data_IF_574033032072
#
_entry.id   IF_574033032072
#
_cell.length_a   1.000
_cell.length_b   1.000
_cell.length_c   1.000
_cell.angle_alpha   90.00
_cell.angle_beta   90.00
_cell.angle_gamma   90.00
#
_symmetry.space_group_name_H-M   'P 1'
#
loop_
_entity.id
_entity.type
_entity.pdbx_description
1 polymer ?
#
# COMPACT_ATOMS: atom_id res chain seq x y z
N UNK A 1 19.92 7.23 14.36
CA UNK A 1 19.43 7.67 13.09
C UNK A 1 18.68 6.80 12.72
N UNK A 2 17.57 7.31 12.30
CA UNK A 2 16.40 6.92 11.48
C UNK A 2 16.13 7.64 10.43
N UNK A 3 15.77 6.75 9.07
CA UNK A 3 14.98 7.83 8.18
C UNK A 3 13.41 7.24 8.22
N UNK A 4 12.75 7.98 7.61
CA UNK A 4 11.40 7.50 7.39
C UNK A 4 10.80 7.88 6.52
N UNK A 5 10.22 7.08 5.95
CA UNK A 5 9.72 7.22 4.30
C UNK A 5 8.33 7.60 4.29
N UNK A 6 7.70 9.03 3.98
CA UNK A 6 6.19 8.91 4.15
C UNK A 6 5.70 9.84 2.65
N UNK A 7 4.22 8.48 2.56
CA UNK A 7 3.62 9.23 1.12
C UNK A 7 2.70 9.77 1.39
N UNK A 8 1.73 10.78 1.53
CA UNK A 8 0.44 11.24 2.18
C UNK A 8 -0.02 11.34 0.67
N UNK A 9 -0.93 11.24 0.52
CA UNK A 9 -1.80 11.18 -0.58
C UNK A 9 -3.75 11.71 -0.07
N UNK A 10 -4.17 12.65 -0.76
CA UNK A 10 -5.54 13.09 -1.05
C UNK A 10 -6.51 11.41 -2.12
N UNK A 11 -7.64 11.38 -1.47
CA UNK A 11 -8.30 10.57 -2.41
C UNK A 11 -7.82 10.85 -4.25
N UNK A 12 -7.06 12.17 -4.31
CA UNK A 12 -7.11 12.45 -5.49
C UNK A 12 -6.07 12.01 -5.61
N UNK A 13 -5.52 11.20 -6.95
CA UNK A 13 -3.82 10.87 -7.22
C UNK A 13 -3.07 12.15 -7.74
N UNK A 14 -3.60 13.08 -8.17
CA UNK A 14 -2.81 14.17 -8.48
C UNK A 14 -2.00 15.07 -7.53
N UNK A 15 -2.64 14.57 -6.22
CA UNK A 15 -2.18 15.53 -5.50
C UNK A 15 -0.88 14.58 -4.36
N UNK A 16 -0.65 13.53 -5.10
CA UNK A 16 0.26 12.61 -4.01
C UNK A 16 2.04 13.18 -3.43
N UNK A 17 2.29 13.44 -2.53
CA UNK A 17 3.10 14.10 -1.63
C UNK A 17 3.56 13.04 -1.24
N UNK A 18 5.24 12.64 -1.97
CA UNK A 18 6.51 11.94 -1.08
C UNK A 18 7.32 12.54 -0.33
N UNK A 19 7.80 11.95 0.79
CA UNK A 19 8.44 12.94 1.72
C UNK A 19 9.45 11.74 2.16
N UNK A 20 10.90 12.56 2.40
CA UNK A 20 11.98 11.60 2.77
C UNK A 20 12.02 12.15 4.29
N UNK A 21 12.22 11.76 5.32
CA UNK A 21 12.51 12.80 6.73
C UNK A 21 13.76 11.69 7.46
N UNK A 22 14.63 13.22 7.66
CA UNK A 22 16.22 12.61 8.61
C UNK A 22 15.53 12.97 10.05
N UNK A 23 15.72 12.01 11.15
CA UNK A 23 15.51 12.38 12.29
C UNK A 23 16.42 11.59 13.09
N UNK A 24 16.91 12.48 14.08
CA UNK A 24 17.91 11.96 14.88
C UNK A 24 17.41 12.45 16.35
N UNK A 25 17.80 11.76 17.14
CA UNK A 25 17.38 12.05 18.69
C UNK A 25 15.92 12.94 18.28
N UNK A 26 14.93 12.11 17.80
CA UNK A 26 13.59 12.64 17.93
C UNK A 26 13.56 14.25 17.40
N UNK A 27 14.30 14.22 16.14
CA UNK A 27 14.34 15.42 16.13
C UNK A 27 14.38 15.94 14.50
N UNK A 28 13.30 16.68 14.20
CA UNK A 28 13.68 16.53 12.47
C UNK A 28 14.48 17.33 11.82
N UNK A 29 15.90 16.97 11.21
CA UNK A 29 16.56 17.75 11.04
C UNK A 29 16.78 18.41 9.63
N UNK A 30 15.79 17.44 8.48
CA UNK A 30 15.56 18.00 7.33
C UNK A 30 14.97 16.79 6.60
N UNK A 31 14.12 17.61 5.60
CA UNK A 31 13.44 16.63 4.53
C UNK A 31 13.29 16.98 3.21
N UNK A 32 13.47 15.67 2.45
CA UNK A 32 12.55 15.91 0.95
C UNK A 32 11.07 16.06 0.86
N UNK A 33 10.39 17.16 0.03
CA UNK A 33 9.19 17.30 -0.55
C UNK A 33 9.59 16.88 -1.69
N UNK A 34 8.47 15.97 -2.73
CA UNK A 34 8.68 15.79 -4.08
C UNK A 34 7.79 17.00 -4.83
N UNK A 35 7.22 18.01 -4.15
CA UNK A 35 6.65 19.07 -4.86
C UNK A 35 7.43 19.65 -4.84
N UNK A 36 8.40 19.82 -3.82
CA UNK A 36 9.56 20.93 -3.90
C UNK A 36 10.84 20.39 -5.19
N UNK A 37 10.57 19.51 -5.09
CA UNK A 37 11.90 18.80 -5.78
C UNK A 37 13.08 18.88 -5.15
N UNK A 38 13.67 19.16 -3.51
CA UNK A 38 14.26 19.33 -2.95
C UNK A 38 14.05 18.78 -1.61
N UNK A 39 15.49 18.90 -0.70
CA UNK A 39 15.62 18.30 0.54
C UNK A 39 15.58 20.23 1.46
N UNK A 40 14.87 20.36 2.53
CA UNK A 40 14.66 21.33 3.18
C UNK A 40 15.16 21.07 4.89
N UNK A 41 16.13 21.73 4.92
CA UNK A 41 16.09 21.85 6.32
C UNK A 41 15.72 22.51 7.33
N UNK A 42 15.56 22.16 8.57
CA UNK A 42 14.55 22.93 9.78
C UNK A 42 15.60 23.80 11.14
N UNK A 43 16.82 23.41 11.07
CA UNK A 43 17.85 23.77 11.49
C UNK A 43 19.21 24.04 11.07
N UNK A 44 20.47 24.63 11.97
CA UNK A 44 21.40 24.64 11.19
C UNK A 44 22.32 23.37 10.99
N UNK A 45 22.11 22.34 11.54
CA UNK A 45 22.54 21.16 11.02
C UNK A 45 21.75 20.59 10.00
N UNK A 46 20.35 20.92 9.87
CA UNK A 46 19.35 19.88 8.62
C UNK A 46 19.62 20.89 7.70
N UNK A 47 19.81 22.11 7.20
CA UNK A 47 20.40 23.21 6.62
C UNK A 47 21.47 22.72 6.03
N UNK A 48 22.53 22.46 6.58
CA UNK A 48 23.66 21.90 5.88
C UNK A 48 23.61 20.71 5.54
N UNK A 49 22.86 19.43 5.90
CA UNK A 49 22.46 18.52 5.32
C UNK A 49 21.85 18.36 4.54
N UNK A 50 20.47 19.28 4.27
CA UNK A 50 19.86 19.50 3.26
C UNK A 50 20.61 20.16 1.89
N UNK A 51 21.46 21.09 1.66
CA UNK A 51 22.18 21.59 1.38
C UNK A 51 23.28 20.40 0.37
N UNK A 52 23.84 19.58 1.25
CA UNK A 52 24.98 18.64 0.76
C UNK A 52 23.91 17.50 0.07
N UNK A 53 22.95 16.89 0.35
CA UNK A 53 21.77 16.33 -0.25
C UNK A 53 21.29 16.47 -1.72
N UNK A 54 21.03 18.28 -1.78
CA UNK A 54 20.94 18.88 -2.47
C UNK A 54 21.46 18.78 -3.92
N UNK A 55 22.91 18.84 -3.65
CA UNK A 55 23.86 19.26 -4.38
C UNK A 55 24.45 17.62 -4.92
N UNK A 56 24.00 16.73 -4.69
CA UNK A 56 24.21 15.59 -5.39
C UNK A 56 23.46 14.55 -6.08
N UNK A 57 23.75 15.04 -7.39
CA UNK A 57 22.84 14.42 -8.38
C UNK A 57 22.11 13.14 -8.21
N UNK A 58 22.66 12.33 -7.81
CA UNK A 58 22.76 11.23 -7.96
C UNK A 58 21.15 10.81 -6.92
N UNK A 59 21.51 11.58 -6.15
CA UNK A 59 20.25 11.32 -4.51
C UNK A 59 19.22 11.87 -5.22
N UNK A 60 19.36 12.91 -5.91
CA UNK A 60 17.83 13.86 -6.26
C UNK A 60 17.34 12.83 -7.54
N UNK A 61 18.41 12.29 -8.41
CA UNK A 61 17.00 11.43 -9.21
C UNK A 61 16.91 10.11 -8.49
N UNK A 62 17.83 9.72 -7.67
CA UNK A 62 16.79 8.52 -7.02
C UNK A 62 15.69 8.68 -6.35
N UNK A 63 15.37 10.15 -5.61
CA UNK A 63 14.31 10.36 -5.11
C UNK A 63 13.07 10.60 -6.39
N UNK A 64 13.20 10.82 -7.78
CA UNK A 64 12.77 11.06 -8.63
C UNK A 64 12.51 9.43 -8.94
N UNK A 65 13.24 9.00 -8.96
CA UNK A 65 13.22 7.34 -9.56
C UNK A 65 12.39 6.42 -8.31
N UNK A 66 12.18 6.71 -7.27
CA UNK A 66 11.23 6.34 -6.32
C UNK A 66 10.33 7.08 -5.95
N UNK A 67 9.99 8.23 -6.52
CA UNK A 67 8.51 8.60 -7.01
C UNK A 67 7.63 8.09 -8.10
N UNK A 68 8.73 8.09 -8.95
CA UNK A 68 7.60 7.18 -10.44
C UNK A 68 7.58 5.55 -10.33
N UNK A 69 8.38 5.07 -9.28
CA UNK A 69 8.30 3.51 -8.94
C UNK A 69 7.13 3.46 -8.67
N UNK A 70 5.72 2.66 -9.28
CA UNK A 70 4.53 1.83 -8.81
C UNK A 70 4.90 0.76 -9.33
N UNK A 71 4.72 0.03 -8.20
CA UNK A 71 4.22 -1.62 -8.09
C UNK A 71 2.95 -2.25 -8.21
N UNK A 72 1.99 -2.44 -9.13
CA UNK A 72 0.88 -2.66 -8.62
C UNK A 72 0.98 -4.28 -7.72
N UNK A 73 -0.42 -4.23 -7.01
CA UNK A 73 -0.68 -4.79 -5.71
C UNK A 73 -1.03 -6.45 -6.58
N UNK A 74 -0.72 -7.65 -6.69
CA UNK A 74 -1.11 -8.87 -6.11
C UNK A 74 -1.92 -9.65 -5.25
N UNK A 75 -3.46 -9.71 -5.43
CA UNK A 75 -4.35 -10.36 -4.68
C UNK A 75 -4.88 -11.34 -4.80
N UNK A 76 -4.77 -11.94 -3.91
CA UNK A 76 -5.31 -13.40 -3.36
C UNK A 76 -6.15 -13.69 -2.37
N UNK A 77 -7.63 -14.26 -2.76
CA UNK A 77 -8.16 -14.54 -1.74
C UNK A 77 -8.40 -15.85 -1.23
N UNK A 78 -8.72 -16.22 -0.26
CA UNK A 78 -8.61 -17.63 0.63
C UNK A 78 -9.13 -17.86 1.79
N UNK A 79 -9.76 -18.76 2.19
CA UNK A 79 -9.93 -19.53 3.78
C UNK A 79 -8.92 -20.18 4.65
N UNK A 80 -9.39 -19.54 5.46
CA UNK A 80 -8.10 -20.20 6.34
C UNK A 80 -8.72 -21.70 6.92
N UNK A 81 -9.62 -22.10 6.86
CA UNK A 81 -9.71 -23.57 6.82
C UNK A 81 -10.60 -24.33 5.65
N UNK A 82 -10.99 -25.35 5.61
CA UNK A 82 -12.33 -25.91 4.47
C UNK A 82 -13.65 -25.48 4.74
N UNK A 83 -13.73 -24.18 4.06
CA UNK A 83 -15.00 -23.68 4.36
C UNK A 83 -16.33 -24.41 4.12
N UNK A 84 -17.12 -24.33 4.63
CA UNK A 84 -18.85 -24.53 4.05
C UNK A 84 -19.63 -23.71 4.21
N UNK A 85 -20.41 -23.84 3.44
CA UNK A 85 -22.02 -23.33 3.28
C UNK A 85 -22.86 -23.29 4.67
N UNK A 86 -23.53 -22.12 5.18
CA UNK A 86 -23.77 -22.08 6.48
C UNK A 86 -22.99 -22.11 7.74
N UNK A 87 -21.81 -22.04 7.98
CA UNK A 87 -20.76 -22.26 8.81
C UNK A 87 -20.31 -21.14 8.71
N UNK A 88 -20.00 -20.27 9.74
CA UNK A 88 -18.78 -19.33 10.36
C UNK A 88 -17.52 -19.50 9.60
N UNK A 89 -17.20 -18.81 8.62
CA UNK A 89 -15.96 -18.84 8.42
C UNK A 89 -14.77 -17.34 8.24
N UNK A 90 -13.68 -18.05 7.64
CA UNK A 90 -12.53 -16.61 8.01
C UNK A 90 -11.90 -16.61 6.90
N UNK A 91 -12.78 -15.81 6.12
CA UNK A 91 -11.54 -15.14 4.27
C UNK A 91 -10.32 -14.31 4.68
N UNK A 92 -9.38 -15.00 3.94
CA UNK A 92 -7.97 -13.64 4.11
C UNK A 92 -8.40 -13.52 2.73
N UNK A 93 -8.00 -11.89 2.47
CA UNK A 93 -7.43 -11.23 1.74
C UNK A 93 -5.95 -11.05 1.70
N UNK A 94 -5.16 -11.52 0.65
CA UNK A 94 -3.67 -11.60 0.55
C UNK A 94 -3.10 -10.09 -0.32
N UNK A 95 -3.08 -9.08 -0.22
CA UNK A 95 -2.25 -8.29 -0.92
C UNK A 95 -0.76 -7.89 -0.75
N UNK A 96 -0.30 -7.95 -1.54
CA UNK A 96 1.17 -8.23 -1.21
C UNK A 96 1.98 -7.66 -2.87
N UNK A 97 3.38 -7.18 -2.47
CA UNK A 97 4.23 -6.92 -3.48
C UNK A 97 3.79 -5.14 -4.24
N UNK A 98 3.40 -4.35 -3.71
CA UNK A 98 2.94 -3.31 -4.31
C UNK A 98 3.31 -1.57 -3.22
N UNK A 99 3.57 -1.27 -4.14
CA UNK A 99 4.43 0.23 -4.09
C UNK A 99 3.30 1.58 -4.62
N UNK A 100 3.45 2.06 -4.27
CA UNK A 100 3.26 2.44 -2.51
C UNK A 100 2.67 2.27 -1.55
N UNK A 101 3.08 2.14 -0.42
CA UNK A 101 2.31 1.56 0.89
C UNK A 101 1.14 1.84 0.44
N UNK A 102 0.34 3.12 0.06
CA UNK A 102 -1.10 3.63 0.63
C UNK A 102 -2.21 3.08 -0.38
N UNK A 103 -2.85 2.26 0.10
CA UNK A 103 -4.09 1.36 -0.17
C UNK A 103 -4.87 1.29 0.15
N UNK A 104 -6.20 0.94 -0.38
CA UNK A 104 -7.81 0.47 0.36
C UNK A 104 -7.63 -0.75 -0.40
N UNK A 105 -8.29 -1.25 1.10
CA UNK A 105 -8.79 -2.84 1.10
C UNK A 105 -10.39 -2.86 1.43
N UNK A 106 -11.20 -3.20 0.60
CA UNK A 106 -12.51 -3.23 1.02
C UNK A 106 -13.05 -4.70 0.84
N UNK A 107 -14.21 -5.77 1.80
CA UNK A 107 -15.43 -6.71 1.39
C UNK A 107 -16.18 -6.11 0.55
N UNK A 108 -16.55 -6.77 -0.38
CA UNK A 108 -17.86 -7.16 -0.78
C UNK A 108 -18.55 -8.21 -0.25
N UNK A 109 -19.91 -8.00 -0.23
CA UNK A 109 -21.11 -9.18 0.06
C UNK A 109 -21.58 -8.88 -0.98
N UNK A 110 -22.51 -9.72 -1.88
CA UNK A 110 -22.98 -9.67 -3.20
C UNK A 110 -23.21 -8.19 -3.77
N UNK A 111 -22.00 -7.54 -3.90
CA UNK A 111 -21.33 -6.55 -4.43
C UNK A 111 -21.51 -5.51 -3.65
N UNK A 112 -22.09 -5.05 -2.19
CA UNK A 112 -22.27 -3.77 -1.56
C UNK A 112 -21.17 -4.28 -0.06
N UNK A 113 -20.18 -3.38 -0.23
CA UNK A 113 -19.46 -2.72 1.08
C UNK A 113 -19.71 -3.17 2.31
N UNK A 114 -18.73 -4.35 3.27
CA UNK A 114 -19.04 -4.85 4.12
C UNK A 114 -17.92 -4.74 5.59
N UNK A 115 -18.31 -3.47 6.57
CA UNK A 115 -17.41 -3.25 7.62
C UNK A 115 -17.35 -3.51 8.59
N UNK A 116 -18.60 -4.59 8.77
CA UNK A 116 -18.23 -5.12 10.14
C UNK A 116 -17.63 -6.60 10.29
N UNK A 117 -17.05 -7.08 10.81
CA UNK A 117 -16.00 -7.91 11.28
C UNK A 117 -14.75 -8.47 10.43
N UNK A 118 -14.74 -7.17 9.86
CA UNK A 118 -13.26 -6.96 9.20
C UNK A 118 -12.00 -6.24 9.98
N UNK A 119 -11.09 -7.44 10.17
CA UNK A 119 -9.78 -6.82 10.42
C UNK A 119 -8.43 -7.18 9.62
N UNK A 120 -7.71 -5.94 9.72
CA UNK A 120 -6.38 -5.87 8.69
C UNK A 120 -5.07 -5.81 9.46
N UNK A 121 -4.48 -6.34 9.19
CA UNK A 121 -2.85 -6.47 9.72
C UNK A 121 -2.28 -4.33 9.48
N UNK A 122 -1.38 -4.49 10.54
CA UNK A 122 -0.31 -3.35 9.58
C UNK A 122 0.32 -3.71 8.70
N UNK A 123 1.02 -2.74 7.94
CA UNK A 123 1.74 -3.06 6.60
C UNK A 123 3.43 -3.22 6.89
N UNK A 124 3.67 -4.52 6.14
CA UNK A 124 4.90 -5.40 6.09
C UNK A 124 5.53 -5.26 5.45
N UNK A 125 6.85 -4.40 5.52
CA UNK A 125 8.22 -4.58 4.59
C UNK A 125 8.62 -5.81 3.90
N UNK A 126 8.56 -6.12 2.54
CA UNK A 126 9.32 -6.98 2.14
C UNK A 126 10.92 -6.93 1.93
N UNK A 127 11.44 -5.39 2.12
CA UNK A 127 12.74 -5.74 2.10
C UNK A 127 13.53 -5.05 1.15
N UNK A 128 12.90 -4.95 -0.06
CA UNK A 128 12.62 -4.95 -1.40
C UNK A 128 12.11 -3.44 -1.92
N UNK A 129 11.45 -2.83 -1.13
CA UNK A 129 10.38 -1.36 -1.34
C UNK A 129 8.97 -2.01 -1.37
N UNK A 130 8.64 -3.00 -1.50
CA UNK A 130 7.51 -3.76 -1.82
C UNK A 130 7.06 -4.17 -0.58
N UNK A 131 5.29 -3.81 -0.11
CA UNK A 131 4.74 -4.10 1.29
C UNK A 131 3.35 -5.52 0.58
N UNK A 132 3.44 -5.85 1.60
CA UNK A 132 2.36 -6.78 2.02
C UNK A 132 1.04 -6.20 3.03
N UNK A 133 -0.13 -6.26 3.10
CA UNK A 133 -0.90 -6.85 3.94
C UNK A 133 -1.76 -7.96 4.12
N UNK A 134 -2.63 -8.25 5.22
CA UNK A 134 -3.44 -9.07 5.19
C UNK A 134 -5.07 -8.32 5.83
N UNK A 135 -6.24 -8.52 5.25
CA UNK A 135 -6.84 -8.28 5.32
C UNK A 135 -8.45 -9.43 5.89
N UNK A 136 -9.33 -9.36 6.97
CA UNK A 136 -9.61 -10.89 7.41
C UNK A 136 -11.34 -10.14 6.81
N UNK A 137 -11.90 -11.16 7.00
CA UNK A 137 -13.66 -11.34 6.78
C UNK A 137 -13.75 -12.66 7.25
N UNK A 138 -14.70 -12.63 8.84
CA UNK A 138 -15.23 -13.37 9.10
C UNK A 138 -16.67 -13.33 9.07
N UNK A 139 -17.41 -14.67 8.46
CA UNK A 139 -19.02 -14.89 8.09
C UNK A 139 -19.28 -16.09 8.42
N UNK A 140 -20.65 -15.82 8.07
CA UNK A 140 -21.51 -16.79 7.36
C UNK A 140 -21.48 -17.12 6.25
N UNK A 141 -21.40 -18.08 5.01
CA UNK A 141 -21.01 -18.40 4.04
C UNK A 141 -22.79 -18.88 3.49
N UNK A 142 -23.13 -18.22 2.67
CA UNK A 142 -24.17 -18.40 1.81
C UNK A 142 -24.19 -18.90 0.10
N UNK A 143 -25.07 -20.03 -0.07
CA UNK A 143 -24.96 -20.23 -1.62
C UNK A 143 -25.56 -19.20 -2.12
N UNK A 144 -24.61 -18.73 -3.44
CA UNK A 144 -24.92 -17.92 -3.79
C UNK A 144 -24.89 -16.30 -3.88
N UNK A 145 -24.27 -16.37 -2.63
CA UNK A 145 -24.01 -14.79 -2.37
C UNK A 145 -22.25 -14.57 -2.48
N UNK A 146 -22.11 -13.80 -3.79
CA UNK A 146 -20.65 -14.05 -3.86
C UNK A 146 -19.86 -12.88 -2.58
N UNK A 147 -18.46 -13.32 -2.17
CA UNK A 147 -18.00 -12.65 -1.36
C UNK A 147 -16.52 -12.24 -2.53
N UNK A 148 -16.22 -10.75 -2.27
CA UNK A 148 -14.72 -10.65 -3.24
C UNK A 148 -14.47 -9.31 -2.19
N UNK A 149 -12.96 -9.36 -2.50
CA UNK A 149 -12.13 -8.15 -2.06
C UNK A 149 -11.62 -7.27 -2.94
N UNK A 150 -12.21 -5.89 -2.99
CA UNK A 150 -11.74 -4.82 -3.69
C UNK A 150 -10.47 -4.31 -3.13
N UNK A 151 -9.68 -4.04 -3.94
CA UNK A 151 -8.66 -3.15 -3.74
C UNK A 151 -7.94 -1.80 -4.85
N UNK A 152 -7.87 -1.15 -4.03
CA UNK A 152 -7.74 0.28 -5.08
C UNK A 152 -6.20 0.53 -4.42
N UNK A 153 -5.60 1.04 -5.62
CA UNK A 153 -3.93 1.63 -5.56
C UNK A 153 -3.35 2.17 -6.78
N UNK A 154 -2.64 3.12 -6.76
CA UNK A 154 -1.73 3.18 -7.74
C UNK A 154 -1.22 3.51 -8.68
N UNK A 155 -0.82 1.55 -8.78
CA UNK A 155 -0.71 1.07 -9.56
C UNK A 155 -1.61 0.62 -10.56
N UNK A 156 -2.87 0.80 -10.26
CA UNK A 156 -4.39 0.15 -11.05
C UNK A 156 -4.89 0.89 -11.72
N UNK A 157 -4.92 0.52 -12.93
CA UNK A 157 -5.83 1.76 -13.40
C UNK A 157 -7.90 1.88 -12.90
N UNK A 158 -8.07 0.48 -12.69
CA UNK A 158 -9.70 0.53 -12.36
C UNK A 158 -9.05 -0.28 -10.70
N UNK A 159 -10.39 -0.45 -9.76
CA UNK A 159 -9.99 -1.28 -8.15
C UNK A 159 -9.97 -2.58 -9.02
N UNK A 160 -9.23 -3.40 -8.41
CA UNK A 160 -9.52 -4.88 -8.53
C UNK A 160 -9.89 -5.73 -7.80
N UNK A 161 -11.54 -6.44 -8.29
CA UNK A 161 -12.10 -6.95 -7.50
C UNK A 161 -11.67 -8.51 -7.46
N UNK A 162 -11.22 -8.98 -6.86
CA UNK A 162 -10.90 -11.03 -6.36
C UNK A 162 -12.19 -11.39 -5.89
N UNK A 163 -12.74 -12.38 -6.55
CA UNK A 163 -13.51 -13.01 -5.96
C UNK A 163 -13.10 -14.63 -5.57
N UNK A 164 -13.71 -14.50 -4.16
CA UNK A 164 -13.59 -15.71 -3.20
C UNK A 164 -13.70 -17.62 -3.94
N UNK A 165 -13.43 -18.11 -4.04
CA UNK A 165 -14.01 -19.25 -4.81
C UNK A 165 -12.82 -19.41 -6.37
N UNK A 166 -12.52 -18.23 -6.62
CA UNK A 166 -11.83 -18.64 -8.07
C UNK A 166 -10.72 -18.42 -8.40
N UNK A 167 -10.18 -20.40 -7.89
CA UNK A 167 -8.42 -20.80 -7.93
C UNK A 167 -8.28 -20.49 -8.89
N UNK A 168 -7.15 -20.44 -9.57
CA UNK A 168 -6.08 -20.15 -9.92
C UNK A 168 -6.54 -20.20 -11.89
N UNK A 169 -7.28 -19.40 -12.34
CA UNK A 169 -6.68 -18.75 -13.78
C UNK A 169 -6.61 -17.54 -14.02
N UNK A 170 -6.44 -16.50 -13.43
CA UNK A 170 -5.74 -14.63 -13.24
C UNK A 170 -4.42 -14.51 -12.94
N UNK A 171 -3.72 -15.17 -13.65
CA UNK A 171 -2.39 -14.33 -13.92
C UNK A 171 -2.76 -13.42 -14.83
N UNK A 172 -3.62 -12.61 -15.02
CA UNK A 172 -3.22 -11.75 -15.94
C UNK A 172 -1.86 -11.00 -16.64
N UNK A 173 -1.39 -12.06 -17.43
CA UNK A 173 -0.34 -11.60 -18.58
C UNK A 173 -0.61 -10.06 -18.57
N UNK A 174 0.09 -9.12 -18.02
CA UNK A 174 0.20 -7.54 -19.31
C UNK A 174 1.39 -7.76 -19.89
N UNK A 175 0.69 -7.59 -21.48
CA UNK A 175 1.29 -7.76 -22.52
C UNK A 175 2.13 -6.02 -22.83
#
# INVERSE_FOLDING_TARGET
FYISFQLWHSLDLSDMVYTVKLVFNQKLLCSYDSRLGKYVGYDEYGIRNAEHYNNQTWKMKQRKEELETILPPVVTVRSNSKARYGQLTTLECHVYDFYPQAINVTWLLDGSEVTGDVVSTEFMDNGDWSYQMHSYLELVLHRGVPVSCRVEHSGLEEPLVTLWGETFNNVVLIK
#
